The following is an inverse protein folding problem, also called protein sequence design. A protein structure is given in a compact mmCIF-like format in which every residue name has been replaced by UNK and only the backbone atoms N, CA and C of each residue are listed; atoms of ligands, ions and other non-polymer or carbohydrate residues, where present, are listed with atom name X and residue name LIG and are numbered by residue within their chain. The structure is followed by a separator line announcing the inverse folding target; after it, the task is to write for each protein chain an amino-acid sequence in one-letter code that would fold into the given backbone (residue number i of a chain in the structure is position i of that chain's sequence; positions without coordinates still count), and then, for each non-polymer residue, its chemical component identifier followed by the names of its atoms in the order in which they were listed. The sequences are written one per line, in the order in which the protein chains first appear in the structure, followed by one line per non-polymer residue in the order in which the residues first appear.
data_IF_404748922971
#
_entry.id   IF_404748922971
#
_cell.length_a   1.000
_cell.length_b   1.000
_cell.length_c   1.000
_cell.angle_alpha   90.00
_cell.angle_beta   90.00
_cell.angle_gamma   90.00
#
_symmetry.space_group_name_H-M   'P 1'
#
loop_
_entity.id
_entity.type
_entity.pdbx_description
1 polymer ?
#
# COMPACT_ATOMS: atom_id res chain seq x y z
N UNK A 1 -4.56 16.81 -0.01
CA UNK A 1 -6.15 16.51 -0.45
C UNK A 1 -6.07 14.80 -0.19
N UNK A 2 -7.05 14.33 0.36
CA UNK A 2 -7.12 13.02 0.30
C UNK A 2 -8.09 12.51 -1.02
N UNK A 3 -7.32 11.94 -1.62
CA UNK A 3 -7.82 11.08 -3.00
C UNK A 3 -8.69 10.02 -2.79
N UNK A 4 -9.72 10.26 -3.60
CA UNK A 4 -10.68 9.58 -3.41
C UNK A 4 -10.33 7.80 -4.24
N UNK A 5 -9.39 7.77 -3.78
CA UNK A 5 -8.67 6.27 -4.19
C UNK A 5 -9.60 5.11 -3.24
N UNK A 6 -9.83 3.66 -4.08
CA UNK A 6 -10.33 3.12 -3.25
C UNK A 6 -9.64 2.05 -3.92
N UNK A 7 -9.92 0.48 -3.47
CA UNK A 7 -9.85 -0.65 -4.31
C UNK A 7 -11.02 -1.02 -5.29
N UNK A 8 -10.42 -2.19 -6.30
CA UNK A 8 -11.48 -1.91 -7.52
C UNK A 8 -12.92 -2.13 -7.38
N UNK A 9 -13.12 -3.37 -6.16
CA UNK A 9 -14.09 -3.87 -5.46
C UNK A 9 -14.49 -3.80 -4.35
N UNK A 10 -15.44 -3.97 -3.38
CA UNK A 10 -15.60 -3.80 -1.90
C UNK A 10 -15.11 -5.26 -1.74
N UNK A 11 -15.45 -6.63 -2.40
CA UNK A 11 -14.34 -7.82 -2.11
C UNK A 11 -13.17 -7.99 -1.90
N UNK A 12 -12.79 -7.01 -2.61
CA UNK A 12 -11.13 -7.16 -2.74
C UNK A 12 -9.94 -6.04 -1.76
N UNK A 13 -11.57 -5.29 -1.29
CA UNK A 13 -11.10 -4.38 -0.01
C UNK A 13 -11.51 -5.57 1.45
N UNK A 14 -12.51 -6.04 1.11
CA UNK A 14 -12.66 -6.99 2.49
C UNK A 14 -11.15 -8.00 2.24
N UNK A 15 -11.30 -8.55 1.51
CA UNK A 15 -9.99 -9.86 1.76
C UNK A 15 -8.76 -9.57 1.58
N UNK A 16 -8.40 -8.18 1.16
CA UNK A 16 -6.99 -7.64 1.79
C UNK A 16 -6.66 -6.96 3.18
N UNK A 17 -7.93 -6.33 3.42
CA UNK A 17 -8.31 -6.54 5.27
C UNK A 17 -8.37 -7.71 5.69
N UNK A 18 -9.08 -8.55 5.66
CA UNK A 18 -9.07 -10.00 6.19
C UNK A 18 -7.87 -10.32 6.31
N UNK A 19 -6.80 -10.37 5.38
CA UNK A 19 -5.85 -10.69 4.97
C UNK A 19 -4.26 -10.05 6.04
N UNK A 20 -4.49 -8.95 6.13
CA UNK A 20 -3.40 -8.04 6.43
C UNK A 20 -3.64 -7.59 7.70
N UNK A 21 -5.11 -7.12 8.24
CA UNK A 21 -5.64 -6.47 10.02
C UNK A 21 -5.96 -8.24 10.76
N UNK A 22 -6.29 -8.73 9.91
CA UNK A 22 -7.23 -10.07 10.74
C UNK A 22 -6.21 -11.23 11.11
N UNK A 23 -6.06 -12.04 10.01
CA UNK A 23 -5.21 -13.07 9.83
C UNK A 23 -3.66 -12.64 9.94
N UNK A 24 -2.80 -12.05 9.42
CA UNK A 24 -1.61 -11.47 9.86
C UNK A 24 -1.47 -10.43 10.99
N UNK A 25 -2.30 -9.77 11.40
CA UNK A 25 -2.06 -8.66 12.21
C UNK A 25 -1.34 -7.71 12.22
N UNK A 26 -0.60 -6.85 10.68
CA UNK A 26 0.36 -6.10 10.96
C UNK A 26 0.04 -5.21 11.37
N UNK A 27 -1.42 -4.73 11.25
CA UNK A 27 -1.46 -3.28 11.52
C UNK A 27 -2.33 -3.00 13.25
N UNK A 28 -2.41 -4.09 13.94
CA UNK A 28 -2.94 -4.49 15.16
C UNK A 28 -4.59 -4.03 15.00
N UNK A 29 -5.18 -3.84 16.14
CA UNK A 29 -6.83 -3.13 16.04
C UNK A 29 -7.48 -1.93 15.46
N UNK A 30 -7.31 -2.06 13.91
CA UNK A 30 -7.46 -1.07 13.16
C UNK A 30 -9.08 -1.59 12.59
N UNK A 31 -9.90 -0.48 12.21
CA UNK A 31 -11.31 -1.10 11.51
C UNK A 31 -10.63 -0.66 9.68
N UNK A 32 -11.81 -1.80 9.19
CA UNK A 32 -11.70 -1.40 7.59
C UNK A 32 -11.42 -0.36 7.38
N UNK A 33 -11.96 0.94 7.97
CA UNK A 33 -12.34 2.20 6.99
C UNK A 33 -10.97 2.86 7.23
N UNK A 34 -10.42 3.01 8.67
CA UNK A 34 -9.22 3.39 8.72
C UNK A 34 -8.09 2.56 8.01
N UNK A 35 -8.07 1.22 8.04
CA UNK A 35 -7.06 0.73 6.84
C UNK A 35 -6.90 0.87 5.59
N UNK A 36 -8.14 1.57 5.05
CA UNK A 36 -8.58 1.80 3.73
C UNK A 36 -7.60 3.77 3.27
N UNK A 37 -8.43 4.30 4.55
CA UNK A 37 -7.88 5.94 4.46
C UNK A 37 -6.34 5.57 4.98
N UNK A 38 -5.59 4.94 5.72
CA UNK A 38 -3.96 4.69 5.73
C UNK A 38 -3.34 4.26 4.28
N UNK A 39 -4.47 3.38 3.44
CA UNK A 39 -3.61 3.06 2.26
C UNK A 39 -3.72 4.90 1.17
N UNK A 40 -4.79 4.90 1.14
CA UNK A 40 -5.03 7.05 0.64
C UNK A 40 -4.02 7.40 1.04
N UNK A 41 -4.00 7.56 2.37
CA UNK A 41 -2.81 8.82 3.07
C UNK A 41 -1.48 8.25 2.50
N UNK A 42 -0.93 7.26 2.44
CA UNK A 42 0.59 6.84 1.82
C UNK A 42 0.31 6.91 0.82
N UNK A 43 -0.61 6.50 -0.52
CA UNK A 43 -0.74 6.89 -1.99
C UNK A 43 -0.49 8.40 -2.08
N UNK A 44 -1.50 9.50 -1.46
CA UNK A 44 -1.65 11.08 -1.59
C UNK A 44 -0.10 11.59 -0.40
N UNK A 45 0.94 10.97 0.16
CA UNK A 45 1.50 11.55 0.92
C UNK A 45 3.03 12.10 -0.04
N UNK A 46 3.60 13.62 0.15
CA UNK A 46 4.25 14.20 0.13
C UNK A 46 5.24 14.27 0.96
N UNK A 47 5.51 13.31 2.25
CA UNK A 47 6.34 13.09 3.01
C UNK A 47 7.72 12.58 3.18
N UNK A 48 8.65 13.22 3.00
CA UNK A 48 10.32 12.55 3.21
C UNK A 48 10.66 11.42 3.27
N UNK A 49 9.36 10.73 3.98
CA UNK A 49 9.89 9.46 4.60
C UNK A 49 8.88 8.80 3.41
N UNK A 50 8.35 8.76 2.63
CA UNK A 50 7.42 8.02 1.29
C UNK A 50 7.91 8.04 0.49
N UNK A 51 8.51 6.75 0.44
CA UNK A 51 9.44 6.36 -0.68
C UNK A 51 8.43 6.15 -2.21
N UNK A 52 8.54 6.75 -3.66
CA UNK A 52 7.95 6.45 -4.84
C UNK A 52 8.38 5.78 -5.70
N UNK A 53 7.55 4.93 -6.84
CA UNK A 53 8.02 4.59 -8.16
C UNK A 53 7.13 4.26 -8.93
N UNK A 54 7.26 4.98 -10.72
CA UNK A 54 6.46 4.42 -11.08
C UNK A 54 6.91 2.93 -12.02
N UNK A 55 6.32 2.38 -12.46
CA UNK A 55 6.80 0.77 -13.20
C UNK A 55 6.34 1.01 -14.43
N UNK A 56 7.51 0.37 -14.94
CA UNK A 56 7.08 0.20 -17.01
C UNK A 56 5.76 0.05 -17.03
N UNK A 57 5.09 -1.21 -16.62
CA UNK A 57 3.71 -1.44 -16.54
C UNK A 57 2.32 0.11 -16.15
N UNK A 58 3.30 0.90 -15.79
CA UNK A 58 2.37 1.98 -15.55
C UNK A 58 1.80 2.08 -13.73
N UNK A 59 2.17 0.86 -13.40
CA UNK A 59 1.58 0.70 -11.98
C UNK A 59 2.47 2.02 -11.05
N UNK A 60 2.21 2.45 -9.81
CA UNK A 60 2.99 2.85 -8.69
C UNK A 60 3.07 2.61 -7.47
N UNK A 61 4.11 2.66 -6.75
CA UNK A 61 4.38 1.65 -5.69
C UNK A 61 5.05 2.57 -4.77
N UNK A 62 4.13 2.46 -3.55
CA UNK A 62 4.38 3.89 -2.22
C UNK A 62 5.09 3.18 -1.25
N UNK A 63 6.21 3.49 -0.64
CA UNK A 63 6.74 2.80 0.68
C UNK A 63 7.18 3.46 1.78
N UNK A 64 6.13 3.49 2.83
CA UNK A 64 6.53 4.39 3.77
C UNK A 64 7.97 4.13 5.23
N UNK A 65 9.08 4.32 5.15
CA UNK A 65 10.39 4.15 5.85
C UNK A 65 9.76 4.63 7.17
N UNK A 66 9.17 4.68 7.73
CA UNK A 66 8.84 5.74 9.18
C UNK A 66 7.59 4.33 10.01
N UNK A 67 7.02 3.60 9.59
CA UNK A 67 5.68 3.34 9.79
C UNK A 67 5.84 1.46 8.69
N UNK A 68 6.68 1.75 7.91
CA UNK A 68 6.37 0.42 7.43
C UNK A 68 5.60 -0.08 6.98
N UNK A 69 4.83 0.68 5.86
CA UNK A 69 3.49 0.52 5.04
C UNK A 69 3.70 0.63 3.52
N UNK A 70 3.53 -0.77 3.20
CA UNK A 70 3.73 -0.42 1.26
C UNK A 70 2.12 -0.56 0.69
N UNK A 71 2.12 0.30 -0.32
CA UNK A 71 1.26 0.12 -1.08
C UNK A 71 1.50 0.18 -2.72
N UNK A 72 0.19 0.18 -3.19
CA UNK A 72 0.79 -0.04 -4.97
C UNK A 72 -0.91 0.44 -5.63
N UNK A 73 -0.73 1.63 -6.05
CA UNK A 73 -1.72 2.23 -7.07
C UNK A 73 -1.70 1.70 -8.61
N UNK A 74 -2.75 0.84 -9.24
CA UNK A 74 -2.79 0.66 -10.13
C UNK A 74 -2.59 2.03 -11.34
N UNK A 75 -2.14 1.78 -12.79
CA UNK A 75 -2.36 2.77 -13.60
C UNK A 75 -4.08 3.34 -14.05
N UNK A 76 -4.76 2.53 -13.78
CA UNK A 76 -6.11 2.63 -13.73
C UNK A 76 -6.84 3.52 -12.73
N UNK A 77 -6.51 3.61 -11.23
CA UNK A 77 -6.32 4.63 -10.09
C UNK A 77 -6.86 3.77 -9.11
N UNK A 78 -6.97 2.34 -9.19
CA UNK A 78 -7.36 1.21 -8.08
C UNK A 78 -6.22 1.23 -7.12
N UNK A 79 -6.44 1.29 -5.85
CA UNK A 79 -5.61 0.53 -5.06
C UNK A 79 -5.41 -1.28 -5.20
N UNK A 80 -4.06 -1.38 -5.32
CA UNK A 80 -3.89 -3.29 -5.82
C UNK A 80 -3.32 -3.82 -4.81
N UNK A 81 -2.58 -3.64 -3.66
CA UNK A 81 -2.59 -3.78 -2.24
C UNK A 81 -2.21 -2.33 -0.82
N UNK A 82 -2.48 -3.15 0.15
CA UNK A 82 -1.66 -1.85 0.46
C UNK A 82 -1.05 -3.30 1.95
N UNK A 83 0.28 -2.92 2.46
CA UNK A 83 0.14 -4.32 4.11
C UNK A 83 1.74 -3.40 4.58
N UNK A 84 2.29 -4.58 5.69
CA UNK A 84 3.29 -4.05 6.35
C UNK A 84 4.13 -5.29 6.32
N UNK A 85 5.54 -4.82 5.21
CA UNK A 85 6.43 -6.02 4.52
C UNK A 85 7.09 -6.75 6.00
N UNK A 86 7.47 -8.06 6.19
CA UNK A 86 7.57 -8.19 7.11
C UNK A 86 9.59 -8.08 7.30
N UNK A 87 9.91 -7.94 6.13
CA UNK A 87 11.42 -7.53 6.29
C UNK A 87 11.96 -5.80 5.77
N UNK A 88 10.80 -5.52 6.41
CA UNK A 88 10.68 -4.03 5.94
C UNK A 88 11.61 -2.95 5.27
N UNK A 89 12.84 -2.28 5.15
CA UNK A 89 13.14 -1.93 4.10
C UNK A 89 13.72 -2.68 2.93
N UNK A 90 13.91 -4.23 3.84
CA UNK A 90 15.31 -5.09 2.67
C UNK A 90 13.90 -5.61 1.74
N UNK A 91 12.93 -5.06 1.73
CA UNK A 91 11.44 -5.17 0.80
C UNK A 91 12.22 -4.20 -0.21
N UNK A 92 12.18 -3.13 -0.12
CA UNK A 92 12.68 -2.13 -0.94
C UNK A 92 13.32 -2.27 -1.64
N UNK A 93 14.72 -2.75 -1.90
CA UNK A 93 15.73 -3.18 -3.00
C UNK A 93 15.01 -4.70 -4.03
N UNK A 94 14.31 -5.19 -3.33
CA UNK A 94 13.30 -6.42 -4.40
C UNK A 94 12.73 -5.57 -5.31
N UNK A 95 11.42 -4.67 -4.73
CA UNK A 95 10.96 -4.06 -5.57
C UNK A 95 11.31 -3.06 -7.14
N UNK A 96 13.02 -3.14 -6.83
CA UNK A 96 13.40 -2.09 -7.41
C UNK A 96 14.05 -3.58 -8.70
N UNK A 97 14.43 -4.43 -8.57
CA UNK A 97 15.46 -5.88 -8.76
C UNK A 97 14.51 -6.52 -10.17
N UNK A 98 13.16 -6.83 -9.66
CA UNK A 98 12.00 -7.62 -10.77
C UNK A 98 11.72 -6.37 -12.01
N UNK A 99 12.53 -5.84 -12.66
CA UNK A 99 12.40 -4.97 -14.23
C UNK A 99 13.58 -5.28 -15.08
N UNK A 100 14.47 -6.33 -15.04
CA UNK A 100 15.48 -6.52 -16.26
C UNK A 100 14.93 -7.61 -16.49
#
# INVERSE_FOLDING_TARGET
MVRNLSFRTLSLLDSHYKKHVIVQKEFGNITKNQYLTRAQNLIGSDSKNVLSKKRSNGDRVFYNTSNNEFAVLGKDGYIKTFFKPKDGFRYYPELFILQS
#
